data_IF_776213469187
#
_entry.id   IF_776213469187
#
_cell.length_a   1.000
_cell.length_b   1.000
_cell.length_c   1.000
_cell.angle_alpha   90.00
_cell.angle_beta   90.00
_cell.angle_gamma   90.00
#
_symmetry.space_group_name_H-M   'P 1'
#
loop_
_entity.id
_entity.type
_entity.pdbx_description
1 polymer ?
#
# COMPACT_ATOMS: atom_id res chain seq x y z
N UNK A 1 -7.65 0.33 20.88
CA UNK A 1 -7.31 1.50 20.88
C UNK A 1 -6.18 1.88 21.86
N UNK A 2 -5.15 2.19 21.62
CA UNK A 2 -3.51 2.79 22.13
C UNK A 2 -3.97 3.52 23.35
N UNK A 3 -3.68 3.08 24.56
CA UNK A 3 -3.87 4.22 25.93
C UNK A 3 -2.94 5.04 26.17
N UNK A 4 -2.03 4.85 25.05
CA UNK A 4 -0.72 5.95 25.98
C UNK A 4 0.19 6.36 23.93
N UNK A 5 1.35 6.95 24.17
CA UNK A 5 1.58 7.52 22.96
C UNK A 5 1.41 8.61 22.45
N UNK A 6 1.58 8.86 21.23
CA UNK A 6 0.97 10.17 19.96
C UNK A 6 -0.39 9.77 19.52
N UNK A 7 -0.52 8.06 19.46
CA UNK A 7 -2.12 7.50 19.18
C UNK A 7 -3.07 7.34 19.98
N UNK A 8 -2.62 8.02 21.35
CA UNK A 8 -3.62 7.47 22.58
C UNK A 8 -4.83 7.83 22.17
N UNK A 9 -6.37 7.38 22.34
CA UNK A 9 -7.73 8.08 22.21
C UNK A 9 -7.82 7.90 20.70
N UNK A 10 -7.63 7.34 20.22
CA UNK A 10 -7.22 7.22 18.74
C UNK A 10 -7.93 5.63 18.36
N UNK A 11 -8.81 5.59 16.81
CA UNK A 11 -8.59 4.15 16.53
C UNK A 11 -7.92 4.08 15.39
N UNK A 12 -6.63 2.99 15.49
CA UNK A 12 -5.73 2.31 14.24
C UNK A 12 -6.27 1.39 13.97
N UNK A 13 -6.57 1.07 12.43
CA UNK A 13 -6.82 -0.13 12.07
C UNK A 13 -5.52 -0.28 10.64
N UNK A 14 -6.04 -1.30 10.10
CA UNK A 14 -5.22 -1.88 9.06
C UNK A 14 -5.62 -1.18 8.03
N UNK A 15 -4.63 -0.64 7.31
CA UNK A 15 -5.16 0.49 6.34
C UNK A 15 -5.59 -0.02 4.56
N UNK A 16 -5.08 -1.38 4.72
CA UNK A 16 -5.68 -1.70 3.08
C UNK A 16 -6.86 -2.67 3.70
N UNK A 17 -7.94 -2.30 3.92
CA UNK A 17 -8.80 -2.93 4.94
C UNK A 17 -9.82 -1.64 4.34
N UNK A 18 -9.57 -0.20 4.20
CA UNK A 18 -10.23 1.13 4.13
C UNK A 18 -9.89 1.54 2.37
N UNK A 19 -10.93 1.52 1.63
CA UNK A 19 -10.71 1.80 -0.02
C UNK A 19 -10.02 3.21 0.04
N UNK A 20 -9.97 4.17 0.84
CA UNK A 20 -9.29 5.37 1.26
C UNK A 20 -7.76 5.43 0.71
N UNK A 21 -6.99 5.20 1.74
CA UNK A 21 -5.83 4.87 2.05
C UNK A 21 -5.24 4.40 0.94
N UNK A 22 -6.25 3.11 0.94
CA UNK A 22 -5.68 2.08 -0.30
C UNK A 22 -5.16 2.71 -1.60
N UNK A 23 -6.40 3.41 -2.07
CA UNK A 23 -6.25 4.65 -3.39
C UNK A 23 -4.74 5.15 -3.19
N UNK A 24 -4.63 6.23 -1.94
CA UNK A 24 -3.37 6.71 -1.52
C UNK A 24 -2.06 5.89 -2.27
N UNK A 25 -1.88 4.82 -1.69
CA UNK A 25 -1.15 3.74 -2.31
C UNK A 25 -1.13 3.80 -3.65
N UNK A 26 -1.85 3.77 -4.51
CA UNK A 26 -1.64 3.61 -5.55
C UNK A 26 -1.34 4.67 -6.56
N UNK A 27 -1.91 6.28 -6.14
CA UNK A 27 -1.52 7.24 -6.41
C UNK A 27 0.07 7.61 -6.01
N UNK A 28 0.44 7.40 -4.98
CA UNK A 28 1.85 7.25 -4.54
C UNK A 28 2.90 6.34 -5.82
N UNK A 29 2.56 5.02 -5.72
CA UNK A 29 3.40 4.46 -6.77
C UNK A 29 3.24 5.06 -8.21
N UNK A 30 2.48 5.87 -8.99
CA UNK A 30 1.67 6.18 -9.77
C UNK A 30 3.62 7.74 -10.17
N UNK A 31 3.87 8.10 -8.85
CA UNK A 31 4.62 9.81 -8.81
C UNK A 31 6.23 9.14 -8.70
N UNK A 32 7.05 8.90 -9.24
CA UNK A 32 8.12 8.40 -8.65
C UNK A 32 8.70 9.60 -7.89
N UNK A 33 9.14 8.82 -7.11
CA UNK A 33 10.05 10.20 -6.24
C UNK A 33 10.56 9.69 -4.28
N UNK A 34 10.44 10.37 -3.80
CA UNK A 34 10.50 10.12 -1.73
C UNK A 34 9.32 10.77 -1.43
N UNK A 35 9.23 9.91 -0.05
CA UNK A 35 8.42 10.43 0.99
C UNK A 35 8.98 9.71 2.30
N UNK A 36 9.42 10.85 2.85
CA UNK A 36 10.57 10.76 4.50
C UNK A 36 11.63 9.84 3.86
N UNK A 37 11.25 8.81 4.14
CA UNK A 37 12.75 7.82 4.50
C UNK A 37 12.16 6.11 2.83
N UNK A 38 10.72 6.55 2.35
CA UNK A 38 10.21 5.90 1.42
C UNK A 38 10.91 5.76 -0.16
N UNK A 39 11.06 5.31 -0.71
CA UNK A 39 11.73 5.94 -2.32
C UNK A 39 10.33 4.78 -3.26
N UNK A 40 10.03 5.49 -3.85
CA UNK A 40 8.92 4.93 -4.77
C UNK A 40 9.48 4.96 -6.09
N UNK A 41 9.11 3.86 -7.05
CA UNK A 41 9.44 4.21 -8.55
C UNK A 41 8.21 3.10 -9.16
N UNK A 42 8.25 3.30 -10.76
CA UNK A 42 7.33 2.16 -11.24
C UNK A 42 8.60 2.12 -12.70
N UNK A 43 8.53 0.83 -13.52
CA UNK A 43 9.01 0.55 -14.55
C UNK A 43 8.43 2.45 -15.33
N UNK A 44 10.01 2.78 -16.77
CA UNK A 44 9.38 3.80 -17.09
C UNK A 44 8.70 3.78 -18.29
N UNK A 45 8.71 2.42 -18.53
CA UNK A 45 7.26 1.96 -19.86
C UNK A 45 6.23 1.33 -19.24
N UNK A 46 5.83 1.84 -17.98
CA UNK A 46 4.75 1.22 -17.38
C UNK A 46 4.04 2.36 -16.97
N UNK A 47 2.73 2.72 -17.54
CA UNK A 47 1.47 4.13 -17.70
C UNK A 47 0.51 3.21 -16.17
N UNK A 48 0.82 3.51 -14.86
CA UNK A 48 0.06 3.12 -13.79
C UNK A 48 -1.30 4.28 -14.14
N UNK A 49 -2.79 3.99 -14.24
CA UNK A 49 -3.81 4.74 -14.27
C UNK A 49 -4.32 5.01 -12.99
N UNK A 50 -4.49 6.31 -13.05
CA UNK A 50 -5.53 6.92 -11.35
C UNK A 50 -6.62 6.20 -11.20
N UNK A 51 -7.29 6.20 -10.02
CA UNK A 51 -8.72 6.09 -10.02
C UNK A 51 -9.10 4.73 -10.03
N UNK A 52 -8.41 3.72 -9.77
CA UNK A 52 -8.34 1.94 -9.70
C UNK A 52 -8.99 1.90 -8.85
N UNK A 53 -10.13 1.62 -8.77
CA UNK A 53 -10.56 0.81 -7.18
C UNK A 53 -10.04 0.02 -6.64
N UNK A 54 -9.32 0.24 -5.42
CA UNK A 54 -8.88 -1.06 -4.58
C UNK A 54 -9.86 -2.54 -3.70
N UNK A 55 -9.60 -3.46 -4.10
CA UNK A 55 -9.75 -4.43 -3.34
C UNK A 55 -9.27 -5.47 -2.85
N UNK A 56 -8.72 -5.57 -1.65
CA UNK A 56 -7.96 -6.88 -0.75
C UNK A 56 -8.52 -7.69 -1.56
N UNK A 57 -6.96 -8.57 -1.54
CA UNK A 57 -6.89 -10.15 -2.37
C UNK A 57 -7.10 -10.94 -1.13
N UNK A 58 -8.05 -11.74 -0.41
CA UNK A 58 -7.93 -12.69 0.45
C UNK A 58 -7.43 -14.27 -0.17
N UNK A 59 -5.95 -14.25 0.58
CA UNK A 59 -5.71 -15.64 0.28
C UNK A 59 -4.67 -15.61 1.42
N UNK A 60 -4.09 -17.05 1.71
CA UNK A 60 -3.31 -17.48 3.02
C UNK A 60 -2.19 -17.34 2.06
N UNK A 61 -1.52 -15.91 2.10
CA UNK A 61 -0.16 -15.53 1.42
C UNK A 61 0.62 -14.61 2.95
N UNK A 62 1.85 -14.53 2.93
CA UNK A 62 3.17 -14.27 3.81
C UNK A 62 2.69 -12.67 3.62
N UNK A 63 2.27 -12.01 2.75
CA UNK A 63 2.05 -10.71 2.20
C UNK A 63 0.85 -10.59 2.42
N UNK A 64 0.21 -8.89 2.71
CA UNK A 64 -1.18 -8.22 2.03
C UNK A 64 -1.30 -7.77 0.71
N UNK A 65 -2.14 -8.30 -0.10
CA UNK A 65 -2.33 -8.06 -1.37
C UNK A 65 -3.66 -6.83 -2.05
N UNK A 66 -3.59 -6.17 -2.68
CA UNK A 66 -4.55 -5.23 -3.10
C UNK A 66 -4.79 -5.90 -4.86
N UNK A 67 -5.84 -5.83 -5.20
CA UNK A 67 -6.25 -5.47 -6.48
C UNK A 67 -6.61 -4.18 -6.86
N UNK A 68 -5.98 -3.46 -8.19
CA UNK A 68 -6.51 -2.57 -8.53
C UNK A 68 -7.07 -2.59 -9.82
N UNK A 69 -8.47 -2.27 -9.72
CA UNK A 69 -9.35 -3.15 -11.37
C UNK A 69 -9.62 -4.19 -11.67
N UNK A 70 -8.63 -4.48 -12.31
CA UNK A 70 -8.51 -5.73 -12.93
C UNK A 70 -7.01 -6.30 -13.51
N UNK A 71 -6.16 -4.95 -13.60
CA UNK A 71 -5.03 -5.41 -13.86
C UNK A 71 -3.97 -4.98 -13.35
N UNK A 72 -3.63 -4.56 -11.61
CA UNK A 72 -2.93 -4.09 -10.86
C UNK A 72 -3.04 -4.89 -10.09
N UNK A 73 -1.86 -5.43 -9.64
CA UNK A 73 -2.02 -6.17 -8.12
C UNK A 73 -0.77 -5.39 -7.63
N UNK A 74 -1.03 -4.77 -6.17
CA UNK A 74 -0.11 -4.54 -5.14
C UNK A 74 0.03 -5.42 -4.49
N UNK A 75 1.59 -6.13 -4.26
CA UNK A 75 1.72 -7.15 -2.82
C UNK A 75 2.51 -6.37 -1.65
N UNK A 76 2.21 -5.96 -0.72
CA UNK A 76 2.75 -5.42 0.44
C UNK A 76 3.40 -6.72 1.51
N UNK A 77 4.86 -6.87 1.61
CA UNK A 77 5.68 -7.90 2.27
C UNK A 77 5.02 -7.30 3.61
N UNK A 78 5.00 -8.28 4.67
CA UNK A 78 4.44 -8.00 6.03
C UNK A 78 5.81 -8.48 6.88
N UNK A 79 6.63 -8.88 6.00
CA UNK A 79 8.19 -8.98 6.81
C UNK A 79 8.97 -8.41 6.13
N UNK A 80 9.80 -7.45 6.43
CA UNK A 80 10.68 -6.57 5.58
C UNK A 80 12.40 -7.37 5.56
N UNK A 81 13.15 -7.87 5.35
CA UNK A 81 14.64 -7.28 5.22
C UNK A 81 15.75 -7.09 4.96
N UNK A 82 16.65 -6.54 5.29
CA UNK A 82 17.77 -5.86 4.73
C UNK A 82 18.08 -6.17 3.44
N UNK A 83 18.46 -5.71 2.24
CA UNK A 83 18.64 -6.09 0.65
C UNK A 83 17.88 -6.00 -0.62
N UNK A 84 18.13 -6.30 -1.47
CA UNK A 84 16.88 -6.52 -2.49
C UNK A 84 16.17 -7.77 -2.31
N UNK A 85 14.84 -7.46 -2.32
CA UNK A 85 13.61 -8.37 -2.20
C UNK A 85 13.99 -9.68 -3.42
#
# INVERSE_FOLDING_TARGET
RPESGPFAGHVVYEALQDPRPAELLLERMRLPGRLGALRFGHDARTTIPGGLTPRPLGSEQSNSSLVYGDTFILKLFRRVVPGAN
#
